data_IF_210381494618
#
_entry.id   IF_210381494618
#
_cell.length_a   1.000
_cell.length_b   1.000
_cell.length_c   1.000
_cell.angle_alpha   90.00
_cell.angle_beta   90.00
_cell.angle_gamma   90.00
#
_symmetry.space_group_name_H-M   'P 1'
#
loop_
_entity.id
_entity.type
_entity.pdbx_description
1 polymer ?
#
# COMPACT_ATOMS: atom_id res chain seq x y z
N UNK A 1 -88.03 -70.04 25.84
CA UNK A 1 -86.44 -70.13 25.39
C UNK A 1 -86.11 -68.79 25.82
N UNK A 2 -84.83 -68.75 26.04
CA UNK A 2 -83.58 -67.51 26.19
C UNK A 2 -83.54 -66.93 24.72
N UNK A 3 -82.15 -66.34 24.71
CA UNK A 3 -82.77 -64.88 25.51
C UNK A 3 -82.19 -63.56 25.07
N UNK A 4 -81.07 -62.16 24.65
CA UNK A 4 -81.34 -61.57 25.46
C UNK A 4 -81.29 -59.94 24.52
N UNK A 5 -81.67 -58.91 24.67
CA UNK A 5 -80.50 -57.69 24.67
C UNK A 5 -80.88 -56.62 25.17
N UNK A 6 -79.54 -56.50 25.99
CA UNK A 6 -78.95 -55.28 26.91
C UNK A 6 -79.47 -54.03 26.35
N UNK A 7 -79.45 -52.92 27.18
CA UNK A 7 -79.43 -51.39 27.04
C UNK A 7 -77.99 -51.31 27.23
N UNK A 8 -77.54 -50.32 25.96
CA UNK A 8 -76.72 -49.25 25.94
C UNK A 8 -77.00 -48.05 25.33
N UNK A 9 -76.55 -46.63 26.62
CA UNK A 9 -76.73 -45.60 26.35
C UNK A 9 -76.35 -45.13 24.95
N UNK A 10 -76.73 -44.45 24.94
CA UNK A 10 -76.32 -43.70 23.41
C UNK A 10 -75.15 -43.18 23.58
N UNK A 11 -73.83 -43.58 23.23
CA UNK A 11 -72.60 -42.98 22.62
C UNK A 11 -72.90 -41.59 21.93
N UNK A 12 -72.80 -40.42 22.95
CA UNK A 12 -72.48 -39.14 22.61
C UNK A 12 -71.55 -38.97 20.98
N UNK A 13 -71.78 -39.90 20.36
CA UNK A 13 -70.53 -39.46 18.83
C UNK A 13 -70.07 -37.72 18.82
N UNK A 14 -69.54 -37.88 19.38
CA UNK A 14 -68.76 -36.65 19.31
C UNK A 14 -68.45 -35.53 17.60
N UNK A 15 -69.48 -34.53 18.03
CA UNK A 15 -69.44 -33.48 16.60
C UNK A 15 -68.46 -33.61 15.27
N UNK A 16 -68.83 -34.07 14.38
CA UNK A 16 -67.42 -33.96 13.35
C UNK A 16 -67.04 -32.80 13.31
N UNK A 17 -65.68 -32.88 13.55
CA UNK A 17 -64.39 -32.09 13.90
C UNK A 17 -64.13 -32.26 12.24
N UNK A 18 -64.74 -31.20 11.24
CA UNK A 18 -64.09 -30.90 10.14
C UNK A 18 -63.90 -29.24 10.31
N UNK A 19 -64.22 -28.74 11.19
CA UNK A 19 -63.86 -27.28 11.03
C UNK A 19 -62.29 -26.86 11.88
N UNK A 20 -61.55 -28.03 12.92
CA UNK A 20 -60.87 -27.61 13.62
C UNK A 20 -59.85 -28.25 12.72
N UNK A 21 -59.99 -29.20 11.88
CA UNK A 21 -59.12 -30.19 10.96
C UNK A 21 -58.87 -29.38 9.99
N UNK A 22 -59.74 -28.30 9.09
CA UNK A 22 -59.25 -27.55 7.80
C UNK A 22 -58.34 -26.52 8.30
N UNK A 23 -58.92 -25.93 9.55
CA UNK A 23 -57.89 -24.36 10.60
C UNK A 23 -56.26 -25.44 10.87
N UNK A 24 -56.88 -26.44 11.06
CA UNK A 24 -55.08 -27.07 11.80
C UNK A 24 -54.03 -27.45 10.20
N UNK A 25 -54.97 -27.96 9.34
CA UNK A 25 -54.34 -27.80 8.00
C UNK A 25 -53.83 -26.39 7.12
N UNK A 26 -54.60 -25.38 7.34
CA UNK A 26 -54.37 -24.32 6.68
C UNK A 26 -53.28 -23.27 7.26
N UNK A 27 -53.13 -24.33 8.76
CA UNK A 27 -52.04 -23.37 9.60
C UNK A 27 -50.91 -24.00 9.90
N UNK A 28 -50.56 -25.31 9.27
CA UNK A 28 -49.35 -26.02 9.01
C UNK A 28 -49.75 -25.72 7.59
N UNK A 29 -49.93 -25.61 7.17
CA UNK A 29 -49.81 -25.03 5.40
C UNK A 29 -49.16 -23.50 5.43
N UNK A 30 -49.70 -22.96 6.34
CA UNK A 30 -49.26 -21.29 6.12
C UNK A 30 -47.49 -21.11 6.75
N UNK A 31 -47.75 -22.22 8.14
CA UNK A 31 -46.27 -22.01 8.18
C UNK A 31 -45.14 -22.83 7.60
N UNK A 32 -45.94 -23.70 6.79
CA UNK A 32 -44.74 -24.77 5.81
C UNK A 32 -44.58 -23.53 4.92
N UNK A 33 -45.25 -22.93 4.10
CA UNK A 33 -45.02 -21.77 3.13
C UNK A 33 -44.01 -20.54 3.64
N UNK A 34 -44.34 -20.21 5.00
CA UNK A 34 -43.43 -19.09 5.22
C UNK A 34 -42.07 -19.62 5.56
N UNK A 35 -42.13 -20.83 6.10
CA UNK A 35 -40.93 -21.25 6.32
C UNK A 35 -39.75 -21.72 5.19
N UNK A 36 -40.56 -22.34 3.87
CA UNK A 36 -40.01 -22.75 2.39
C UNK A 36 -39.41 -21.09 1.88
N UNK A 37 -40.07 -19.85 2.02
CA UNK A 37 -39.86 -18.18 1.33
C UNK A 37 -38.88 -17.62 2.33
N UNK A 38 -38.72 -18.17 3.93
CA UNK A 38 -37.70 -17.90 4.45
C UNK A 38 -36.27 -18.22 4.32
N UNK A 39 -36.39 -20.08 3.91
CA UNK A 39 -35.26 -20.54 3.74
C UNK A 39 -34.51 -20.30 1.76
N UNK A 40 -35.91 -20.32 0.88
CA UNK A 40 -35.27 -19.83 0.01
C UNK A 40 -34.81 -18.06 -0.09
N UNK A 41 -34.94 -17.47 0.95
CA UNK A 41 -34.76 -15.66 0.28
C UNK A 41 -32.93 -16.26 0.94
N UNK A 42 -33.36 -17.00 2.46
CA UNK A 42 -32.10 -16.67 3.37
C UNK A 42 -30.92 -17.59 2.38
N UNK A 43 -31.40 -18.67 1.80
CA UNK A 43 -30.38 -19.48 0.99
C UNK A 43 -29.68 -18.80 -0.38
N UNK A 44 -30.07 -17.98 -1.31
CA UNK A 44 -30.02 -16.61 -2.07
C UNK A 44 -28.54 -16.05 -1.51
N UNK A 45 -29.29 -14.90 -0.66
CA UNK A 45 -28.44 -14.50 -0.11
C UNK A 45 -26.83 -14.95 0.68
N UNK A 46 -26.80 -16.78 0.97
CA UNK A 46 -25.57 -17.05 1.38
C UNK A 46 -24.97 -17.36 0.34
N UNK A 47 -25.24 -18.27 -0.62
CA UNK A 47 -24.50 -18.42 -2.12
C UNK A 47 -24.05 -17.04 -2.56
N UNK A 48 -24.55 -15.82 -2.73
CA UNK A 48 -24.30 -14.75 -3.52
C UNK A 48 -22.87 -13.93 -2.13
N UNK A 49 -22.76 -14.29 -0.83
CA UNK A 49 -21.82 -14.01 -0.13
C UNK A 49 -21.01 -15.18 -1.05
N UNK A 50 -21.06 -16.49 -0.68
CA UNK A 50 -20.04 -17.41 -0.88
C UNK A 50 -19.06 -17.22 -2.30
N UNK A 51 -19.70 -16.84 -2.67
CA UNK A 51 -19.43 -16.40 -4.19
C UNK A 51 -18.69 -14.84 -4.30
N UNK A 52 -18.95 -14.26 -3.24
CA UNK A 52 -18.11 -13.01 -3.26
C UNK A 52 -17.06 -13.56 -2.86
N UNK A 53 -17.18 -14.09 -1.28
CA UNK A 53 -15.74 -14.22 -0.86
C UNK A 53 -14.94 -15.31 -1.74
N UNK A 54 -15.41 -16.06 -2.24
CA UNK A 54 -14.17 -17.18 -3.09
C UNK A 54 -13.61 -16.49 -4.64
N UNK A 55 -14.55 -15.61 -5.05
CA UNK A 55 -14.19 -14.53 -6.03
C UNK A 55 -12.73 -13.74 -5.23
N UNK A 56 -13.04 -12.99 -4.24
CA UNK A 56 -12.24 -12.26 -3.54
C UNK A 56 -10.31 -12.92 -3.25
N UNK A 57 -10.88 -14.24 -2.81
CA UNK A 57 -9.83 -15.16 -2.42
C UNK A 57 -8.66 -15.46 -4.00
N UNK A 58 -9.41 -15.64 -5.19
CA UNK A 58 -9.27 -16.09 -6.30
C UNK A 58 -8.68 -14.76 -6.86
N UNK A 59 -8.96 -13.26 -6.68
CA UNK A 59 -8.20 -12.39 -7.02
C UNK A 59 -7.05 -11.98 -6.32
N UNK A 60 -6.93 -12.05 -4.57
CA UNK A 60 -5.97 -12.08 -3.77
C UNK A 60 -4.39 -13.00 -4.22
N UNK A 61 -5.26 -14.22 -4.75
CA UNK A 61 -4.11 -15.47 -5.54
C UNK A 61 -3.39 -14.89 -6.76
N UNK A 62 -3.93 -14.45 -7.51
CA UNK A 62 -3.57 -13.73 -9.09
C UNK A 62 -2.32 -12.37 -8.23
N UNK A 63 -3.00 -11.61 -7.66
CA UNK A 63 -2.03 -10.06 -6.92
C UNK A 63 -1.20 -10.77 -6.03
N UNK A 64 -1.00 -11.74 -5.77
CA UNK A 64 0.25 -12.68 -4.57
C UNK A 64 1.22 -13.25 -6.30
N UNK A 65 0.15 -13.93 -6.93
CA UNK A 65 1.12 -14.90 -8.32
C UNK A 65 1.74 -13.19 -9.03
N UNK A 66 1.44 -12.08 -9.13
CA UNK A 66 2.17 -11.06 -9.91
C UNK A 66 2.94 -10.48 -8.58
N UNK A 67 3.03 -10.47 -7.34
CA UNK A 67 3.96 -9.94 -6.21
C UNK A 67 5.29 -11.20 -6.44
N UNK A 68 4.79 -12.49 -6.55
CA UNK A 68 5.54 -13.54 -7.17
C UNK A 68 7.11 -13.00 -7.99
N UNK A 69 6.24 -13.54 -9.03
CA UNK A 69 6.88 -12.98 -10.36
C UNK A 69 7.69 -11.62 -10.69
N UNK A 70 7.04 -10.44 -9.73
CA UNK A 70 7.98 -9.30 -9.60
C UNK A 70 9.17 -9.39 -8.50
N UNK A 71 9.01 -10.43 -7.87
CA UNK A 71 10.61 -10.44 -7.17
C UNK A 71 11.41 -11.39 -7.76
N UNK A 72 10.67 -12.81 -8.35
CA UNK A 72 11.78 -13.19 -9.60
C UNK A 72 12.40 -12.72 -10.03
N UNK A 73 11.77 -11.44 -10.92
CA UNK A 73 12.67 -10.59 -11.63
C UNK A 73 13.36 -9.99 -11.39
N UNK A 74 13.54 -9.57 -9.80
CA UNK A 74 14.39 -8.54 -8.92
C UNK A 74 15.58 -9.61 -8.43
N UNK A 75 15.12 -10.86 -8.65
CA UNK A 75 16.24 -11.66 -7.97
C UNK A 75 17.37 -12.61 -9.54
N UNK A 76 16.38 -11.67 -10.32
CA UNK A 76 17.38 -12.03 -11.79
C UNK A 76 18.28 -11.26 -12.09
N UNK A 77 17.76 -9.85 -12.41
CA UNK A 77 18.32 -8.83 -12.55
C UNK A 77 19.36 -8.63 -11.36
N UNK A 78 19.70 -8.92 -9.97
CA UNK A 78 20.30 -8.93 -9.13
C UNK A 78 21.43 -10.24 -9.74
N UNK A 79 20.83 -11.31 -10.19
CA UNK A 79 22.19 -12.17 -10.51
C UNK A 79 23.01 -11.92 -11.67
N UNK A 80 22.40 -10.88 -12.77
CA UNK A 80 23.38 -9.97 -13.17
C UNK A 80 23.88 -9.05 -13.49
N UNK A 81 23.55 -8.16 -12.37
CA UNK A 81 24.27 -7.18 -11.85
C UNK A 81 25.21 -7.80 -10.88
N UNK A 82 25.14 -8.90 -10.25
CA UNK A 82 26.81 -10.38 -9.74
C UNK A 82 27.77 -9.99 -11.25
N UNK A 83 27.25 -10.45 -12.04
CA UNK A 83 28.52 -10.91 -13.26
C UNK A 83 28.57 -9.43 -14.00
N UNK A 84 27.73 -8.26 -13.49
CA UNK A 84 28.38 -6.65 -13.75
C UNK A 84 29.63 -6.16 -12.93
N UNK A 85 29.52 -6.55 -11.80
CA UNK A 85 30.25 -5.75 -10.76
C UNK A 85 29.95 -4.72 -10.39
N UNK A 86 31.24 -3.87 -10.38
CA UNK A 86 31.09 -2.22 -10.27
C UNK A 86 30.37 -1.79 -11.19
N UNK A 87 29.90 -2.10 -12.42
CA UNK A 87 28.89 -1.34 -13.65
C UNK A 87 27.47 -1.80 -13.57
N UNK A 88 26.89 -2.75 -12.48
CA UNK A 88 25.68 -2.72 -12.24
C UNK A 88 24.93 -1.67 -12.07
N UNK A 89 23.75 -1.38 -12.38
CA UNK A 89 22.89 -0.33 -11.76
C UNK A 89 21.42 -0.70 -11.73
N UNK A 90 20.83 0.21 -10.99
CA UNK A 90 19.17 -0.13 -10.77
C UNK A 90 18.56 1.25 -11.90
N UNK A 91 17.74 0.62 -13.13
CA UNK A 91 17.13 1.83 -13.95
C UNK A 91 15.87 1.23 -14.53
N UNK A 92 14.89 2.15 -14.31
CA UNK A 92 13.63 1.77 -15.08
C UNK A 92 13.10 1.26 -16.65
N UNK A 93 14.35 1.23 -17.63
CA UNK A 93 14.39 0.66 -18.95
C UNK A 93 14.81 -0.62 -18.12
N UNK A 94 15.15 -1.52 -17.13
CA UNK A 94 15.67 -2.79 -16.97
C UNK A 94 14.14 -3.92 -16.95
N UNK A 95 13.95 -5.18 -17.53
CA UNK A 95 13.05 -5.51 -17.58
C UNK A 95 11.93 -5.76 -16.39
N UNK A 96 12.32 -5.22 -15.46
CA UNK A 96 11.34 -5.33 -13.69
C UNK A 96 10.42 -3.74 -13.93
N UNK A 97 11.40 -2.72 -14.71
CA UNK A 97 10.62 -1.45 -14.52
C UNK A 97 10.12 -1.06 -15.84
N UNK A 98 10.01 -2.37 -16.67
CA UNK A 98 9.31 -2.24 -18.11
C UNK A 98 7.89 -3.12 -18.10
N UNK A 99 7.57 -3.22 -16.98
CA UNK A 99 6.46 -4.57 -16.29
C UNK A 99 5.29 -3.33 -16.38
N UNK A 100 4.20 -3.72 -17.23
CA UNK A 100 2.68 -3.23 -17.53
C UNK A 100 1.68 -4.08 -17.32
N UNK A 101 0.63 -4.50 -18.55
CA UNK A 101 -0.55 -5.37 -18.70
C UNK A 101 -0.44 -6.87 -18.78
N UNK A 102 -0.68 -7.65 -18.31
CA UNK A 102 -0.82 -8.84 -18.33
C UNK A 102 -2.75 -9.68 -18.83
N UNK A 103 -2.76 -10.04 -19.39
CA UNK A 103 -4.40 -10.59 -20.04
C UNK A 103 -4.45 -11.80 -18.92
N UNK A 104 -5.60 -11.74 -18.18
CA UNK A 104 -6.10 -13.24 -17.49
C UNK A 104 -6.79 -14.14 -18.13
N UNK A 105 -6.14 -14.96 -19.22
CA UNK A 105 -7.07 -15.87 -19.93
C UNK A 105 -7.30 -17.02 -19.01
N UNK A 106 -8.50 -16.82 -18.31
CA UNK A 106 -9.40 -18.19 -17.58
C UNK A 106 -9.84 -19.02 -18.62
N UNK A 107 -10.22 -19.05 -19.65
CA UNK A 107 -11.01 -19.22 -20.54
C UNK A 107 -12.29 -18.86 -21.47
N UNK A 108 -12.96 -19.17 -21.61
CA UNK A 108 -14.37 -18.82 -22.54
C UNK A 108 -15.26 -17.61 -22.21
N UNK A 109 -14.81 -17.25 -20.86
CA UNK A 109 -15.48 -15.84 -20.16
C UNK A 109 -14.74 -14.87 -20.33
N UNK A 110 -13.51 -14.67 -20.86
CA UNK A 110 -12.13 -13.66 -20.41
C UNK A 110 -12.82 -12.42 -21.23
N UNK A 111 -13.08 -11.30 -20.39
CA UNK A 111 -12.89 -10.29 -21.62
C UNK A 111 -11.52 -9.73 -21.50
N UNK A 112 -11.71 -8.58 -22.67
CA UNK A 112 -9.92 -7.87 -23.07
C UNK A 112 -9.46 -7.42 -21.60
N UNK A 113 -11.02 -6.65 -20.98
CA UNK A 113 -10.78 -6.04 -19.49
C UNK A 113 -10.00 -6.75 -18.29
N UNK A 114 -10.24 -7.95 -18.37
CA UNK A 114 -9.77 -9.10 -17.58
C UNK A 114 -8.06 -8.71 -17.39
N UNK A 115 -7.94 -8.13 -16.52
CA UNK A 115 -6.26 -7.79 -16.72
C UNK A 115 -5.37 -8.36 -15.12
N UNK A 116 -4.13 -8.39 -15.14
CA UNK A 116 -3.29 -8.34 -14.12
C UNK A 116 -2.39 -6.83 -14.78
N UNK A 117 -1.96 -5.91 -13.87
CA UNK A 117 -0.96 -5.06 -13.92
C UNK A 117 -0.21 -5.16 -13.05
N UNK A 118 1.19 -5.23 -13.05
CA UNK A 118 2.18 -5.16 -11.94
C UNK A 118 3.03 -4.11 -12.41
N UNK A 119 3.48 -2.98 -11.63
CA UNK A 119 4.36 -1.83 -11.28
C UNK A 119 5.38 -2.11 -10.12
N UNK A 120 6.38 -1.82 -10.52
CA UNK A 120 7.70 -1.86 -9.77
C UNK A 120 8.12 -0.71 -9.80
N UNK A 121 8.38 -0.21 -8.71
CA UNK A 121 9.07 1.02 -8.40
C UNK A 121 10.02 1.50 -7.44
N UNK A 122 11.32 1.45 -7.37
CA UNK A 122 12.47 2.07 -6.69
C UNK A 122 11.97 3.05 -5.74
N UNK A 123 12.13 2.50 -3.99
CA UNK A 123 12.06 3.79 -3.39
C UNK A 123 12.72 4.56 -2.83
N UNK A 124 14.28 4.02 -3.42
CA UNK A 124 15.68 4.81 -2.78
C UNK A 124 15.40 6.18 -4.05
N UNK A 125 14.34 6.03 -5.01
CA UNK A 125 14.43 7.62 -5.50
C UNK A 125 13.30 8.32 -4.63
N UNK A 126 13.11 8.36 -3.93
CA UNK A 126 12.71 9.46 -2.65
C UNK A 126 13.44 9.84 -1.62
N UNK A 127 12.61 10.86 -0.93
CA UNK A 127 13.68 11.28 0.10
C UNK A 127 13.11 10.71 1.28
N UNK A 128 13.64 9.57 1.88
CA UNK A 128 13.68 8.55 3.32
C UNK A 128 13.27 9.67 4.84
N UNK A 129 12.12 9.42 4.72
CA UNK A 129 12.12 10.56 6.42
C UNK A 129 13.10 10.35 7.70
N UNK A 130 13.57 8.57 7.30
CA UNK A 130 14.49 8.02 8.72
C UNK A 130 15.75 8.04 8.37
N UNK A 131 16.42 9.41 7.49
CA UNK A 131 17.49 10.02 7.33
C UNK A 131 17.63 11.16 8.55
N UNK A 132 16.39 11.62 8.60
CA UNK A 132 16.53 13.02 9.45
C UNK A 132 17.12 12.56 10.91
N UNK A 133 17.49 11.65 10.98
CA UNK A 133 18.23 10.67 12.07
C UNK A 133 19.40 10.04 11.39
N UNK A 134 20.69 10.14 11.89
CA UNK A 134 22.08 9.53 11.83
C UNK A 134 21.79 7.91 11.86
N UNK A 135 22.51 7.72 10.66
CA UNK A 135 23.06 5.65 11.42
C UNK A 135 23.09 5.36 12.63
N UNK A 136 23.73 6.29 13.31
CA UNK A 136 24.02 6.34 14.82
C UNK A 136 22.78 6.35 15.78
N UNK A 137 21.53 6.53 15.21
CA UNK A 137 20.82 6.06 15.84
C UNK A 137 19.74 6.98 17.02
N UNK A 138 20.44 8.32 17.02
CA UNK A 138 20.11 9.32 17.99
C UNK A 138 20.63 10.34 17.86
N UNK A 139 21.26 11.16 16.30
CA UNK A 139 21.74 12.28 16.17
C UNK A 139 20.55 12.55 14.84
N UNK A 140 19.95 14.15 14.81
CA UNK A 140 19.34 14.74 14.12
C UNK A 140 20.55 14.82 12.88
N UNK A 141 20.30 14.54 11.60
CA UNK A 141 20.81 14.72 10.52
C UNK A 141 20.93 16.44 10.00
N UNK A 142 21.65 17.09 10.08
CA UNK A 142 20.94 18.69 10.01
C UNK A 142 21.17 19.12 8.15
N UNK A 143 21.77 18.29 7.50
CA UNK A 143 21.46 18.15 5.93
C UNK A 143 20.11 17.93 5.78
N UNK A 144 19.52 16.26 6.14
CA UNK A 144 18.45 15.90 5.76
C UNK A 144 17.50 16.59 6.40
N UNK A 145 17.75 17.72 7.53
CA UNK A 145 16.83 18.58 8.17
C UNK A 145 16.12 19.53 7.50
N UNK A 146 17.52 20.18 6.80
CA UNK A 146 17.64 21.33 6.29
C UNK A 146 16.77 21.20 4.41
N UNK A 147 17.14 19.80 4.50
CA UNK A 147 16.66 19.47 2.54
C UNK A 147 15.28 19.46 2.84
N UNK A 148 14.51 18.62 4.11
CA UNK A 148 13.33 18.71 4.11
C UNK A 148 12.42 19.76 4.11
N UNK A 149 12.93 20.35 5.16
CA UNK A 149 12.42 21.97 5.24
C UNK A 149 12.12 22.89 3.86
N UNK A 150 13.44 22.60 3.19
CA UNK A 150 13.57 23.42 1.95
C UNK A 150 12.49 22.46 0.63
N UNK A 151 12.35 21.49 0.85
CA UNK A 151 11.28 20.58 -0.33
C UNK A 151 9.66 21.15 0.51
N UNK A 152 9.60 21.21 1.46
CA UNK A 152 8.37 21.45 2.20
C UNK A 152 7.84 22.67 1.47
N UNK A 153 9.18 23.86 2.04
CA UNK A 153 8.78 25.43 1.35
C UNK A 153 8.38 25.46 0.11
N UNK A 154 8.87 24.95 -0.78
CA UNK A 154 8.77 24.87 -2.39
C UNK A 154 7.58 24.39 -2.59
N UNK A 155 7.11 23.20 -2.00
CA UNK A 155 5.83 22.75 -2.19
C UNK A 155 4.62 23.41 -1.69
N UNK A 156 4.99 24.60 -0.72
CA UNK A 156 4.07 25.11 -0.14
C UNK A 156 2.96 24.32 0.87
N UNK A 157 4.15 24.03 1.69
CA UNK A 157 3.97 22.90 2.99
C UNK A 157 4.60 23.57 4.10
N UNK A 158 4.07 24.09 5.15
CA UNK A 158 4.83 24.29 6.26
C UNK A 158 6.02 23.66 6.69
N UNK A 159 6.60 24.21 6.81
CA UNK A 159 8.07 23.75 7.65
C UNK A 159 8.25 23.61 8.65
N UNK A 160 7.31 23.65 10.12
CA UNK A 160 7.08 23.32 10.72
C UNK A 160 6.79 21.90 11.40
N UNK A 161 5.99 21.09 9.79
CA UNK A 161 6.38 19.62 9.67
C UNK A 161 7.61 18.86 9.78
N UNK A 162 8.55 19.52 8.93
CA UNK A 162 9.76 18.71 9.08
C UNK A 162 10.60 18.87 10.72
N UNK A 163 10.50 19.70 11.77
CA UNK A 163 10.28 20.01 13.29
C UNK A 163 9.38 18.59 13.24
N UNK A 164 8.12 18.51 13.48
CA UNK A 164 7.91 17.39 14.22
C UNK A 164 7.81 16.20 13.38
N UNK A 165 8.20 15.99 12.35
CA UNK A 165 8.66 14.85 12.14
C UNK A 165 9.95 14.19 12.82
N UNK A 166 10.91 15.12 12.74
CA UNK A 166 12.29 14.84 13.49
C UNK A 166 11.51 14.56 14.56
N UNK A 167 10.61 15.10 15.51
CA UNK A 167 10.39 14.96 16.86
C UNK A 167 9.53 13.45 16.91
N UNK A 168 9.12 13.12 15.90
CA UNK A 168 8.08 12.17 15.88
C UNK A 168 8.69 10.58 15.55
N UNK A 169 9.94 10.55 15.08
CA UNK A 169 10.46 9.53 15.22
C UNK A 169 11.68 9.35 16.01
N UNK A 170 12.32 10.57 16.05
CA UNK A 170 13.37 10.72 17.43
C UNK A 170 13.54 10.04 19.22
N UNK A 171 14.34 9.94 19.36
CA UNK A 171 13.94 8.86 21.37
C UNK A 171 14.06 9.81 22.21
N UNK A 172 13.79 10.86 21.69
CA UNK A 172 13.97 11.81 23.19
C UNK A 172 12.71 12.30 23.15
N UNK A 173 12.48 13.77 24.02
CA UNK A 173 11.08 14.08 24.50
C UNK A 173 11.22 15.01 24.88
N UNK A 174 12.21 15.94 24.05
CA UNK A 174 12.56 17.60 23.91
C UNK A 174 11.88 18.01 22.45
N UNK A 175 11.01 19.07 22.14
CA UNK A 175 10.58 19.71 21.20
C UNK A 175 11.21 19.89 20.23
N UNK A 176 11.45 19.52 19.01
CA UNK A 176 12.74 20.74 18.16
C UNK A 176 12.20 22.04 17.99
N UNK A 177 13.25 23.03 18.26
CA UNK A 177 13.36 24.33 18.00
C UNK A 177 11.84 25.35 18.62
N UNK A 178 11.27 25.96 17.57
CA UNK A 178 9.49 26.47 18.29
C UNK A 178 8.34 25.72 17.62
N UNK A 179 8.76 25.19 16.61
CA UNK A 179 7.67 24.00 16.09
C UNK A 179 7.21 23.05 16.46
N UNK A 180 8.21 22.18 16.56
CA UNK A 180 8.47 20.77 17.03
C UNK A 180 7.50 20.42 18.26
N UNK A 181 6.77 19.21 18.69
CA UNK A 181 6.05 19.00 19.59
C UNK A 181 5.97 17.36 20.04
N UNK A 182 6.09 16.96 21.15
CA UNK A 182 6.19 16.03 21.64
C UNK A 182 5.22 15.14 22.76
N UNK A 183 5.51 14.45 23.10
CA UNK A 183 4.25 14.05 23.94
C UNK A 183 3.01 14.52 24.61
N UNK A 184 3.85 15.72 25.20
CA UNK A 184 2.57 16.46 26.09
C UNK A 184 2.00 17.28 25.22
N UNK A 185 2.08 17.59 23.31
CA UNK A 185 1.31 17.92 22.54
C UNK A 185 0.46 17.35 21.86
N UNK A 186 1.06 16.09 21.91
CA UNK A 186 -0.31 15.12 21.32
C UNK A 186 -1.09 14.54 22.19
N UNK A 187 -0.69 14.20 23.71
CA UNK A 187 -1.94 14.02 24.97
C UNK A 187 -2.49 15.02 25.09
N UNK A 188 -3.02 15.96 24.46
CA UNK A 188 -3.59 17.45 24.28
C UNK A 188 -4.54 17.38 23.23
N UNK A 189 -4.40 16.43 22.18
CA UNK A 189 -4.76 16.26 21.28
C UNK A 189 -6.82 14.83 21.61
N UNK A 190 -7.43 15.09 20.99
CA UNK A 190 -8.79 14.23 21.01
C UNK A 190 -8.59 13.10 19.52
N UNK A 191 -8.58 12.26 19.77
CA UNK A 191 -8.10 11.08 20.91
C UNK A 191 -6.81 11.68 21.46
N UNK A 192 -6.58 10.88 22.69
CA UNK A 192 -4.96 11.71 22.89
C UNK A 192 -3.87 10.43 22.63
N UNK A 193 -2.61 10.96 22.23
CA UNK A 193 -2.29 9.57 21.70
C UNK A 193 -0.38 10.36 22.12
N UNK A 194 0.79 9.74 21.90
CA UNK A 194 1.89 9.48 22.11
C UNK A 194 2.74 10.08 20.46
N UNK A 195 4.14 10.72 20.63
CA UNK A 195 4.70 10.30 19.92
C UNK A 195 4.93 9.13 19.27
N UNK A 196 5.72 8.41 18.44
CA UNK A 196 5.99 7.17 18.06
C UNK A 196 7.49 6.63 18.67
N UNK A 197 8.35 7.97 19.16
CA UNK A 197 9.98 7.80 19.03
C UNK A 197 10.43 6.20 19.08
N UNK A 198 10.14 6.12 17.27
CA UNK A 198 11.03 5.32 16.76
C UNK A 198 11.02 5.64 14.86
N UNK A 199 11.64 5.08 14.60
CA UNK A 199 11.89 5.40 12.80
C UNK A 199 9.99 4.95 12.21
N UNK A 200 9.78 5.83 11.45
CA UNK A 200 8.94 5.91 10.86
C UNK A 200 8.90 4.66 10.07
N UNK A 201 7.53 4.04 10.35
CA UNK A 201 7.10 2.43 9.56
C UNK A 201 6.24 2.81 8.27
N UNK A 202 5.29 3.47 8.07
CA UNK A 202 4.56 3.94 7.17
C UNK A 202 4.01 5.38 6.89
N UNK A 203 4.36 6.04 5.87
CA UNK A 203 4.22 7.82 5.54
C UNK A 203 3.12 8.14 5.98
N UNK A 204 1.47 6.90 6.59
CA UNK A 204 0.42 7.29 6.87
C UNK A 204 0.57 7.87 7.94
N UNK A 205 1.73 7.58 8.70
CA UNK A 205 2.18 8.70 10.49
C UNK A 205 1.87 9.67 10.01
N UNK A 206 2.32 10.18 9.02
CA UNK A 206 2.83 11.72 9.08
C UNK A 206 1.25 12.66 9.40
N UNK A 207 0.04 12.00 8.82
CA UNK A 207 -0.99 12.81 8.89
C UNK A 207 -1.09 12.71 10.72
N UNK A 208 -0.61 12.17 11.61
CA UNK A 208 -0.87 12.43 13.12
C UNK A 208 -0.27 13.86 13.20
N UNK A 209 0.59 14.25 12.79
CA UNK A 209 1.33 15.67 13.51
C UNK A 209 0.94 16.83 13.18
N UNK A 210 0.82 17.54 14.68
CA UNK A 210 -0.38 18.26 14.76
C UNK A 210 -0.37 19.91 13.54
N UNK A 211 0.97 20.30 13.33
CA UNK A 211 0.93 21.29 12.49
C UNK A 211 0.38 20.80 11.01
N UNK A 212 0.34 21.86 10.21
CA UNK A 212 -0.60 22.06 9.09
C UNK A 212 -1.81 21.94 9.26
N UNK A 213 -2.09 21.82 8.05
CA UNK A 213 -3.89 21.12 7.71
C UNK A 213 -3.70 19.55 7.26
N UNK A 214 -4.95 19.36 7.44
CA UNK A 214 -4.53 17.72 6.87
C UNK A 214 -4.29 17.61 5.18
N UNK A 215 -4.51 18.25 4.52
CA UNK A 215 -4.14 18.41 3.10
C UNK A 215 -2.60 18.32 3.13
N UNK A 216 -1.95 19.59 4.24
CA UNK A 216 -0.66 19.94 4.26
C UNK A 216 0.49 18.45 4.32
N UNK A 217 -0.15 17.71 5.53
CA UNK A 217 -0.18 16.10 6.04
C UNK A 217 -0.10 15.72 4.83
N UNK A 218 -1.21 14.98 4.29
CA UNK A 218 -1.40 14.37 2.83
C UNK A 218 0.11 14.55 1.83
N UNK A 219 -0.46 15.27 1.83
CA UNK A 219 1.39 16.68 0.60
C UNK A 219 2.24 15.53 1.01
N UNK A 220 2.91 16.33 2.16
CA UNK A 220 3.98 15.70 2.40
C UNK A 220 4.16 14.38 2.62
N UNK A 221 3.46 13.37 2.87
CA UNK A 221 3.48 11.84 2.94
C UNK A 221 3.59 11.50 1.49
N UNK A 222 2.89 11.88 0.20
CA UNK A 222 2.86 11.22 -0.66
C UNK A 222 4.36 11.81 -1.57
N UNK A 223 5.15 12.79 -1.08
CA UNK A 223 6.16 13.13 -1.58
C UNK A 223 7.50 12.57 -1.10
N UNK A 224 7.48 11.83 0.46
CA UNK A 224 8.47 10.84 0.80
C UNK A 224 8.08 9.33 1.04
N UNK A 225 9.34 9.06 1.87
CA UNK A 225 9.32 7.68 2.08
C UNK A 225 9.60 7.43 3.66
N UNK A 226 9.00 5.67 4.07
CA UNK A 226 9.55 5.63 5.26
C UNK A 226 10.13 4.20 4.88
N UNK A 227 11.63 4.39 4.82
CA UNK A 227 12.46 2.72 4.90
C UNK A 227 13.13 2.22 6.20
N UNK A 228 13.30 1.32 6.64
CA UNK A 228 13.43 0.95 8.09
C UNK A 228 15.26 1.48 8.07
N UNK A 229 15.92 1.49 7.02
CA UNK A 229 17.32 2.19 7.38
C UNK A 229 17.69 3.38 6.47
N UNK A 230 18.82 4.02 7.23
CA UNK A 230 19.18 5.23 5.85
C UNK A 230 19.88 4.68 4.99
N UNK A 231 19.08 5.39 3.66
CA UNK A 231 18.99 5.41 2.08
C UNK A 231 19.86 6.70 1.39
N UNK A 232 20.24 6.30 0.44
CA UNK A 232 21.00 7.12 -0.39
C UNK A 232 19.98 7.57 -1.77
N UNK A 233 19.84 8.15 -2.45
CA UNK A 233 18.74 8.23 -3.68
C UNK A 233 19.42 7.51 -5.39
N UNK A 234 18.73 6.87 -5.01
CA UNK A 234 19.65 6.59 -6.48
C UNK A 234 19.10 7.48 -7.48
N UNK A 235 20.20 7.87 -8.52
CA UNK A 235 19.94 8.87 -8.69
C UNK A 235 19.26 8.57 -10.66
N UNK A 236 19.01 6.92 -10.91
CA UNK A 236 18.58 6.54 -11.97
C UNK A 236 16.81 6.56 -12.24
N UNK A 237 16.29 6.39 -10.81
CA UNK A 237 15.18 6.40 -10.31
C UNK A 237 14.57 7.54 -9.40
N UNK A 238 15.51 8.87 -9.58
CA UNK A 238 15.35 9.94 -8.48
C UNK A 238 14.25 10.93 -9.13
N UNK A 239 13.62 11.00 -7.55
CA UNK A 239 12.33 11.86 -7.31
C UNK A 239 12.62 13.43 -8.13
N UNK A 240 12.61 14.39 -8.67
CA UNK A 240 12.88 15.19 -8.80
C UNK A 240 13.21 16.53 -7.86
N UNK A 241 12.33 16.39 -6.92
CA UNK A 241 11.28 17.06 -5.54
C UNK A 241 12.53 16.84 -4.87
N UNK A 242 12.79 14.99 -4.75
CA UNK A 242 13.77 14.57 -3.76
C UNK A 242 15.27 15.24 -4.19
N UNK A 243 15.52 15.35 -5.24
CA UNK A 243 17.06 15.32 -5.68
C UNK A 243 17.04 17.02 -5.64
N UNK A 244 16.09 17.95 -6.01
CA UNK A 244 16.21 19.16 -5.56
C UNK A 244 16.49 19.54 -4.23
N UNK A 245 15.67 18.81 -3.23
CA UNK A 245 15.70 19.34 -1.85
C UNK A 245 17.41 18.55 -1.20
N UNK A 246 18.28 18.13 -1.67
CA UNK A 246 19.41 17.48 -1.17
C UNK A 246 20.29 18.36 -2.08
N UNK A 247 19.94 18.81 -3.17
CA UNK A 247 21.22 19.45 -3.64
C UNK A 247 21.19 21.19 -3.44
N UNK A 248 19.98 21.55 -3.08
CA UNK A 248 19.55 23.16 -2.66
C UNK A 248 19.03 23.59 -3.97
N UNK A 249 18.79 22.76 -4.69
CA UNK A 249 18.03 23.64 -6.18
C UNK A 249 16.26 24.04 -5.83
N UNK A 250 16.03 24.19 -7.11
CA UNK A 250 14.62 24.17 -7.40
C UNK A 250 14.49 22.74 -8.37
N UNK A 251 12.86 22.06 -8.24
CA UNK A 251 12.88 21.19 -9.48
C UNK A 251 12.63 21.03 -10.47
N UNK A 252 12.83 22.35 -11.31
CA UNK A 252 12.98 22.78 -12.98
C UNK A 252 14.57 22.62 -12.96
N UNK A 253 15.49 23.13 -11.76
CA UNK A 253 16.86 22.42 -11.82
C UNK A 253 17.05 21.13 -11.48
N UNK A 254 16.79 20.38 -10.96
CA UNK A 254 16.47 19.04 -10.23
C UNK A 254 16.18 18.21 -11.68
N UNK A 255 15.57 18.75 -12.45
CA UNK A 255 14.58 17.97 -13.72
C UNK A 255 15.72 18.32 -15.07
N UNK A 256 16.33 19.29 -14.97
CA UNK A 256 17.43 19.49 -15.71
C UNK A 256 18.93 19.22 -15.56
N UNK A 257 18.72 18.80 -14.55
CA UNK A 257 19.88 17.65 -14.19
C UNK A 257 19.54 15.86 -14.45
N UNK A 258 18.59 15.49 -14.23
CA UNK A 258 18.13 14.59 -14.64
C UNK A 258 17.57 14.11 -16.18
N UNK A 259 17.91 14.96 -17.34
CA UNK A 259 17.61 14.98 -18.59
C UNK A 259 18.79 14.25 -19.40
N UNK A 260 17.74 13.20 -20.10
CA UNK A 260 18.76 12.25 -20.66
C UNK A 260 18.98 11.05 -19.74
N UNK A 261 18.54 11.12 -18.85
CA UNK A 261 19.06 9.79 -17.56
C UNK A 261 17.87 8.45 -17.86
N UNK A 262 16.73 9.34 -18.46
CA UNK A 262 15.41 8.27 -18.96
C UNK A 262 16.07 7.33 -19.77
N UNK A 263 16.61 7.56 -20.61
CA UNK A 263 17.33 6.88 -22.17
C UNK A 263 18.39 6.20 -21.69
N UNK A 264 19.64 6.64 -20.94
CA UNK A 264 20.31 6.37 -20.92
C UNK A 264 20.94 6.38 -18.92
N UNK A 265 21.22 5.29 -18.49
CA UNK A 265 21.05 5.05 -17.45
C UNK A 265 22.62 5.79 -16.80
N UNK A 266 22.64 6.24 -15.59
CA UNK A 266 23.69 6.62 -15.12
C UNK A 266 24.53 5.07 -14.32
N UNK A 267 25.86 5.80 -14.86
CA UNK A 267 26.87 4.52 -14.42
C UNK A 267 27.44 4.70 -13.28
N UNK A 268 27.46 5.82 -12.61
CA UNK A 268 28.64 6.03 -12.16
C UNK A 268 28.06 7.46 -11.85
N UNK A 269 28.06 7.90 -10.21
CA UNK A 269 28.09 9.18 -9.34
C UNK A 269 28.95 10.03 -9.31
N UNK A 270 29.92 9.61 -9.61
CA UNK A 270 30.80 10.74 -9.67
C UNK A 270 31.70 11.16 -11.05
N UNK A 271 31.23 10.20 -11.83
CA UNK A 271 30.93 11.25 -13.39
C UNK A 271 29.79 12.02 -13.08
N UNK A 272 28.68 11.26 -13.21
CA UNK A 272 27.23 12.39 -13.39
C UNK A 272 27.64 13.90 -12.31
N UNK A 273 28.26 13.80 -10.94
CA UNK A 273 28.21 15.12 -10.15
C UNK A 273 29.60 15.81 -11.22
N UNK A 274 30.28 15.31 -11.74
CA UNK A 274 31.42 16.07 -12.41
C UNK A 274 30.87 16.50 -13.97
N UNK A 275 30.02 15.73 -14.68
CA UNK A 275 29.31 16.71 -15.54
C UNK A 275 28.87 17.80 -15.44
N UNK A 276 27.76 17.21 -14.35
CA UNK A 276 26.71 18.88 -14.09
C UNK A 276 27.38 19.53 -13.22
N UNK A 277 28.81 19.71 -12.64
CA UNK A 277 29.80 20.46 -11.97
C UNK A 277 28.91 20.40 -10.26
N UNK A 278 28.51 19.39 -9.65
CA UNK A 278 28.14 19.32 -8.72
C UNK A 278 28.98 18.96 -7.77
N UNK A 279 29.32 19.06 -6.07
CA UNK A 279 30.15 18.70 -5.46
C UNK A 279 30.70 17.36 -5.34
N UNK A 280 31.33 17.16 -5.14
CA UNK A 280 31.88 15.78 -5.21
C UNK A 280 31.92 15.37 -3.37
N UNK A 281 31.64 16.01 -2.94
CA UNK A 281 31.53 15.87 -1.39
C UNK A 281 29.98 15.27 -1.38
N UNK A 282 29.56 15.32 -1.95
CA UNK A 282 27.46 14.97 -2.04
C UNK A 282 27.36 13.47 -2.35
N UNK A 283 28.99 12.91 -3.06
CA UNK A 283 28.54 11.61 -3.45
C UNK A 283 27.95 10.82 -2.48
N UNK A 284 28.38 11.09 -1.58
CA UNK A 284 27.58 9.94 -0.15
C UNK A 284 26.22 9.95 -0.09
N UNK A 285 25.46 10.98 -0.61
CA UNK A 285 24.22 10.80 -0.47
C UNK A 285 23.43 10.13 -1.58
N UNK A 286 24.38 9.67 -3.07
CA UNK A 286 23.95 9.06 -4.34
C UNK A 286 24.10 7.89 -4.09
N UNK A 287 23.16 6.79 -4.87
CA UNK A 287 23.94 5.66 -5.54
C UNK A 287 23.20 5.68 -6.57
N UNK A 288 23.71 4.58 -7.61
CA UNK A 288 22.89 3.88 -9.08
C UNK A 288 22.19 2.67 -8.86
N UNK A 289 22.33 2.50 -7.44
CA UNK A 289 21.82 0.60 -7.10
C UNK A 289 20.10 1.17 -6.26
N UNK A 290 19.33 0.59 -6.12
CA UNK A 290 18.43 0.55 -4.90
C UNK A 290 18.14 -0.97 -4.10
N UNK A 291 17.58 -0.99 -2.86
CA UNK A 291 17.16 -2.21 -2.35
C UNK A 291 16.08 -2.27 -2.14
N UNK A 292 15.48 -0.58 -2.27
CA UNK A 292 14.07 -1.10 -1.75
C UNK A 292 13.39 -0.22 -2.73
N UNK A 293 12.29 -1.34 -2.99
CA UNK A 293 10.90 -1.41 -4.04
C UNK A 293 10.11 -1.65 -3.69
N UNK A 294 8.58 -1.15 -4.56
CA UNK A 294 7.78 -1.30 -4.20
C UNK A 294 6.87 -1.98 -5.12
N UNK A 295 6.36 -3.47 -4.91
CA UNK A 295 5.45 -3.71 -6.13
C UNK A 295 3.97 -3.33 -6.27
N UNK A 296 3.58 -2.72 -6.83
CA UNK A 296 1.44 -2.88 -7.18
C UNK A 296 1.61 -3.95 -8.01
N UNK A 297 0.39 -4.52 -7.29
CA UNK A 297 -0.20 -5.65 -8.63
C UNK A 297 -1.88 -5.07 -8.33
N UNK A 298 -2.15 -4.98 -9.29
CA UNK A 298 -3.95 -4.72 -9.71
C UNK A 298 -4.21 -6.23 -10.53
N UNK A 299 -5.38 -6.71 -10.23
CA UNK A 299 -6.46 -7.50 -10.85
C UNK A 299 -7.53 -7.16 -10.96
N UNK A 300 -7.84 -6.77 -12.20
CA UNK A 300 -9.16 -6.69 -12.66
C UNK A 300 -10.18 -8.10 -13.42
N UNK A 301 -11.57 -8.27 -13.05
CA UNK A 301 -12.13 -9.30 -12.83
C UNK A 301 -13.54 -9.34 -13.05
N UNK A 302 -14.10 -8.95 -14.08
CA UNK A 302 -15.45 -9.28 -14.13
C UNK A 302 -16.21 -8.20 -13.50
N UNK A 303 -15.50 -7.23 -13.36
CA UNK A 303 -15.75 -5.56 -12.41
C UNK A 303 -15.43 -5.61 -11.28
N UNK A 304 -14.71 -6.70 -10.99
CA UNK A 304 -14.15 -6.58 -9.34
C UNK A 304 -12.47 -6.37 -9.75
N UNK A 305 -12.44 -5.13 -8.75
CA UNK A 305 -10.86 -4.78 -8.83
C UNK A 305 -10.46 -5.10 -7.48
N UNK A 306 -9.03 -5.72 -7.93
CA UNK A 306 -8.54 -6.05 -5.89
C UNK A 306 -6.97 -5.34 -6.72
N UNK A 307 -6.33 -4.62 -5.39
CA UNK A 307 -4.87 -4.42 -5.50
C UNK A 307 -4.12 -4.53 -3.91
N UNK A 308 -2.97 -4.86 -4.41
CA UNK A 308 -1.85 -5.44 -3.36
C UNK A 308 -0.95 -4.65 -3.67
N UNK A 309 -0.66 -3.74 -2.44
CA UNK A 309 1.18 -2.74 -2.61
C UNK A 309 2.43 -4.01 -1.89
N UNK A 310 3.35 -4.19 -2.42
CA UNK A 310 4.55 -4.76 -1.25
C UNK A 310 5.55 -3.77 -1.54
N UNK A 311 6.00 -3.65 -0.05
CA UNK A 311 7.13 -3.22 0.25
C UNK A 311 8.31 -3.73 0.05
N UNK A 312 9.33 -4.42 -0.42
CA UNK A 312 10.62 -4.86 -0.54
C UNK A 312 11.72 -4.77 -0.05
N UNK A 313 12.59 -5.14 1.15
CA UNK A 313 14.00 -4.79 0.65
C UNK A 313 14.63 -6.19 0.14
N UNK A 314 16.01 -5.74 -1.09
CA UNK A 314 16.76 -6.38 -1.85
C UNK A 314 18.02 -5.88 -0.88
N UNK A 315 18.51 -7.03 -0.24
CA UNK A 315 19.80 -7.37 0.06
C UNK A 315 21.06 -7.32 -0.90
N UNK A 316 21.70 -5.91 -1.60
CA UNK A 316 23.00 -5.61 -2.53
C UNK A 316 23.82 -7.12 -2.50
N UNK A 317 24.09 -8.01 -1.74
CA UNK A 317 25.44 -8.88 -1.45
C UNK A 317 24.86 -9.99 -1.44
N UNK A 318 23.71 -10.40 -0.85
CA UNK A 318 23.42 -11.99 -1.29
C UNK A 318 22.01 -11.75 -2.15
N UNK A 319 21.64 -11.11 -2.72
CA UNK A 319 20.77 -11.03 -3.52
C UNK A 319 18.73 -11.55 -2.99
N UNK A 320 19.34 -11.50 -1.31
CA UNK A 320 17.92 -12.01 -0.46
C UNK A 320 16.58 -10.83 -0.43
N UNK A 321 15.54 -11.21 -0.84
CA UNK A 321 14.04 -10.57 -1.18
C UNK A 321 13.60 -10.62 0.57
N UNK A 322 13.31 -9.85 1.04
CA UNK A 322 12.28 -9.31 2.44
C UNK A 322 11.36 -8.87 1.74
N UNK A 323 9.98 -9.38 2.62
CA UNK A 323 8.75 -8.56 2.28
C UNK A 323 9.09 -8.09 3.56
N UNK A 324 8.86 -6.79 3.19
CA UNK A 324 8.32 -5.38 4.57
C UNK A 324 7.48 -5.27 5.12
N UNK A 325 6.35 -5.56 4.29
CA UNK A 325 4.94 -4.70 4.56
C UNK A 325 3.86 -5.29 3.23
N UNK A 326 3.08 -5.51 3.13
CA UNK A 326 1.83 -5.42 2.24
C UNK A 326 0.60 -5.12 2.93
N UNK A 327 0.02 -4.05 1.73
CA UNK A 327 -0.99 -3.10 2.10
C UNK A 327 -1.89 -3.52 0.97
N UNK A 328 -3.35 -4.27 1.33
CA UNK A 328 -4.26 -4.19 0.66
C UNK A 328 -5.73 -3.12 0.36
N UNK A 329 -5.03 -2.32 -0.35
CA UNK A 329 -5.35 -0.89 -0.21
C UNK A 329 -6.93 -0.82 -1.21
N UNK A 330 -7.83 -0.23 -1.04
CA UNK A 330 -9.04 -0.12 -1.71
C UNK A 330 -8.25 0.71 -2.95
N UNK A 331 -8.33 0.55 -4.30
CA UNK A 331 -7.44 1.61 -4.92
C UNK A 331 -7.82 3.00 -5.14
N UNK A 332 -7.10 3.92 -4.36
CA UNK A 332 -6.86 5.25 -4.64
C UNK A 332 -5.84 5.46 -5.65
N UNK A 333 -6.38 6.25 -6.40
CA UNK A 333 -6.09 6.81 -7.94
C UNK A 333 -4.80 7.05 -7.68
N UNK A 334 -3.98 7.77 -6.99
CA UNK A 334 -2.78 8.73 -6.92
C UNK A 334 -1.42 8.27 -6.23
N UNK A 335 -1.75 7.35 -5.53
CA UNK A 335 -0.36 7.72 -4.46
C UNK A 335 0.88 7.45 -5.10
N UNK A 336 0.87 6.69 -6.38
CA UNK A 336 2.12 6.20 -7.27
C UNK A 336 2.12 5.82 -8.34
N UNK A 337 1.60 7.19 -9.24
CA UNK A 337 1.33 7.57 -10.85
C UNK A 337 2.60 8.31 -10.82
N UNK A 338 3.77 7.51 -11.68
CA UNK A 338 4.50 8.57 -12.62
C UNK A 338 3.72 9.09 -13.52
N UNK A 339 3.38 10.17 -13.67
CA UNK A 339 2.94 10.90 -14.78
C UNK A 339 3.34 10.68 -15.75
N UNK A 340 2.86 9.87 -16.43
CA UNK A 340 3.22 9.60 -17.84
C UNK A 340 2.66 10.86 -18.52
N UNK A 341 3.58 11.88 -19.26
CA UNK A 341 3.28 13.14 -20.08
C UNK A 341 2.33 12.65 -21.10
N UNK A 342 1.98 13.14 -21.43
CA UNK A 342 0.76 13.35 -22.66
C UNK A 342 1.94 13.40 -23.87
#
# INVERSE_FOLDING_TARGET
MKPPVTRNPPVWAGGRQSGVALISVLLIFAIAAILAARMMSQGGIRTEQTGAYQLQQQLEAYARGGETYAIALLKEDWRQDQAAGEQAYDHPSEPWGQLDHFLLNTGHDSSEDDSLRIRILPMDGFLNINNLLKEDGGHSDVRYLTSLRQLLSINGVPEALADQALDWIDQNNIPTGLTGAEDNDYLLQTPAYRTSDQNLLDTDELMLLAAGSPEDRLRMSEMLVGLPSHTQINLNAANPDALAALLGQTEDQARSLLVGAEYVPIQSVTKFLTERSIPLELAELFSIRSRFFMITTQVDWQAQRFALTTLLERDLDTGHVSVLQRRFQPVSRQRFIRQAEE
#
